data_IF_545940450908
#
_entry.id   IF_545940450908
#
_cell.length_a   1.000
_cell.length_b   1.000
_cell.length_c   1.000
_cell.angle_alpha   90.00
_cell.angle_beta   90.00
_cell.angle_gamma   90.00
#
_symmetry.space_group_name_H-M   'P 1'
#
loop_
_entity.id
_entity.type
_entity.pdbx_description
1 polymer ?
#
# COMPACT_ATOMS: atom_id res chain seq x y z
N UNK A 1 -81.91 12.62 34.09
CA UNK A 1 -81.65 12.22 35.14
C UNK A 1 -80.82 10.51 35.01
N UNK A 2 -79.56 10.49 35.16
CA UNK A 2 -79.06 9.08 35.58
C UNK A 2 -78.83 7.55 34.71
N UNK A 3 -78.09 7.35 33.99
CA UNK A 3 -77.21 5.92 33.93
C UNK A 3 -77.93 5.28 32.90
N UNK A 4 -77.65 4.78 32.17
CA UNK A 4 -76.47 3.24 31.92
C UNK A 4 -75.74 3.03 30.58
N UNK A 5 -74.56 2.86 30.95
CA UNK A 5 -73.48 1.79 30.27
C UNK A 5 -74.04 0.81 28.72
N UNK A 6 -73.26 0.84 27.92
CA UNK A 6 -72.13 -0.43 27.33
C UNK A 6 -71.44 0.47 26.66
N UNK A 7 -70.38 0.06 25.73
CA UNK A 7 -68.72 -0.47 26.09
C UNK A 7 -67.94 -0.72 24.97
N UNK A 8 -66.63 -0.22 25.55
CA UNK A 8 -65.65 -1.63 25.13
C UNK A 8 -64.12 -0.84 25.74
N UNK A 9 -63.27 -1.78 26.33
CA UNK A 9 -61.71 -1.36 26.44
C UNK A 9 -61.25 -0.62 25.97
N UNK A 10 -59.96 0.39 25.85
CA UNK A 10 -59.13 0.23 27.20
C UNK A 10 -57.94 -0.37 26.40
N UNK A 11 -56.89 -0.11 25.79
CA UNK A 11 -55.65 0.82 26.88
C UNK A 11 -54.54 1.31 26.45
N UNK A 12 -54.49 2.47 26.55
CA UNK A 12 -53.45 3.65 26.93
C UNK A 12 -52.11 2.84 26.01
N UNK A 13 -51.78 3.92 24.75
CA UNK A 13 -51.24 4.06 24.47
C UNK A 13 -50.02 5.49 25.22
N UNK A 14 -48.73 4.68 25.94
CA UNK A 14 -47.52 5.69 26.76
C UNK A 14 -46.49 5.27 26.68
N UNK A 15 -45.65 5.89 25.88
CA UNK A 15 -44.01 6.11 26.29
C UNK A 15 -43.14 5.65 26.40
N UNK A 16 -42.56 4.94 25.86
CA UNK A 16 -41.16 4.52 26.47
C UNK A 16 -39.92 4.82 25.06
N UNK A 17 -39.17 5.73 24.55
CA UNK A 17 -38.41 5.83 23.73
C UNK A 17 -37.28 5.94 24.62
N UNK A 18 -36.48 4.54 25.01
CA UNK A 18 -34.96 4.88 24.87
C UNK A 18 -34.38 3.42 25.26
N UNK A 19 -33.13 2.69 24.43
CA UNK A 19 -32.45 1.39 24.32
C UNK A 19 -32.87 0.49 23.11
N UNK A 20 -32.56 0.41 22.32
CA UNK A 20 -32.16 -0.82 21.42
C UNK A 20 -30.85 -1.42 21.92
N UNK A 21 -30.87 -2.50 22.27
CA UNK A 21 -29.35 -3.28 22.46
C UNK A 21 -28.93 -4.28 21.26
N UNK A 22 -27.79 -3.91 20.99
CA UNK A 22 -26.84 -4.82 20.22
C UNK A 22 -27.36 -6.06 20.28
N UNK A 23 -27.23 -6.50 19.15
CA UNK A 23 -28.01 -8.25 19.00
C UNK A 23 -26.61 -9.27 18.05
N UNK A 24 -25.90 -9.80 18.59
CA UNK A 24 -25.22 -10.90 17.81
C UNK A 24 -25.95 -11.65 17.07
N UNK A 25 -24.41 -12.20 16.00
CA UNK A 25 -24.21 -13.02 15.28
C UNK A 25 -23.23 -14.22 15.17
N UNK A 26 -23.69 -14.82 16.52
CA UNK A 26 -23.74 -16.35 16.64
C UNK A 26 -24.40 -17.02 16.42
N UNK A 27 -24.51 -18.15 15.17
CA UNK A 27 -24.57 -19.42 15.04
C UNK A 27 -24.76 -20.21 13.97
N UNK A 28 -24.65 -21.14 13.94
CA UNK A 28 -24.56 -22.25 12.66
C UNK A 28 -23.06 -22.39 12.23
N UNK A 29 -22.52 -23.30 12.78
CA UNK A 29 -21.88 -24.39 12.35
C UNK A 29 -21.82 -25.58 12.71
N UNK A 30 -23.08 -26.28 11.92
CA UNK A 30 -22.85 -27.95 12.18
C UNK A 30 -21.81 -28.82 11.57
N UNK A 31 -21.12 -29.67 12.66
CA UNK A 31 -19.88 -30.31 12.04
C UNK A 31 -20.17 -31.49 11.49
N UNK A 32 -18.90 -31.48 10.62
CA UNK A 32 -18.23 -32.97 9.61
C UNK A 32 -17.05 -33.48 10.31
N UNK A 33 -16.47 -33.94 10.89
CA UNK A 33 -16.00 -34.63 10.95
C UNK A 33 -15.09 -35.35 9.99
N UNK A 34 -13.98 -35.05 9.43
CA UNK A 34 -13.19 -36.19 8.77
C UNK A 34 -12.44 -36.45 9.33
N UNK A 35 -12.14 -37.90 9.82
CA UNK A 35 -10.57 -38.57 10.02
C UNK A 35 -9.53 -38.36 9.09
N UNK A 36 -8.49 -38.61 9.86
CA UNK A 36 -6.94 -38.37 9.31
C UNK A 36 -6.95 -39.75 8.93
N UNK A 37 -6.14 -39.97 7.83
CA UNK A 37 -5.58 -41.19 7.07
C UNK A 37 -3.97 -41.27 7.56
N UNK A 38 -3.62 -41.79 8.09
CA UNK A 38 -1.99 -42.29 8.08
C UNK A 38 -1.19 -42.16 6.98
N UNK A 39 -0.22 -41.20 6.69
CA UNK A 39 0.91 -42.07 5.63
C UNK A 39 2.55 -41.70 6.58
N UNK A 40 2.76 -43.21 5.92
CA UNK A 40 4.46 -43.74 6.34
C UNK A 40 4.89 -42.60 5.46
N UNK A 41 6.41 -42.23 6.28
CA UNK A 41 7.55 -41.67 5.78
C UNK A 41 8.34 -42.76 4.48
N UNK A 42 8.65 -41.96 3.04
CA UNK A 42 9.35 -42.76 2.65
C UNK A 42 10.78 -42.03 3.12
N UNK A 43 11.97 -42.91 2.92
CA UNK A 43 13.61 -42.32 2.99
C UNK A 43 14.08 -41.11 1.83
N UNK A 44 14.56 -40.22 2.50
CA UNK A 44 15.56 -39.71 1.35
C UNK A 44 17.06 -39.85 1.21
N UNK A 45 17.14 -40.12 -0.27
CA UNK A 45 18.29 -40.44 -0.80
C UNK A 45 19.12 -38.52 -1.39
N UNK A 46 20.27 -38.92 -0.47
CA UNK A 46 21.18 -37.79 -0.90
C UNK A 46 21.63 -37.82 -2.43
N UNK A 47 21.38 -37.05 -2.87
CA UNK A 47 21.94 -37.19 -4.11
C UNK A 47 23.26 -35.89 -4.19
N UNK A 48 24.14 -36.18 -4.16
CA UNK A 48 25.51 -35.07 -4.51
C UNK A 48 25.03 -33.86 -5.97
N UNK A 49 25.64 -32.87 -5.78
CA UNK A 49 25.35 -31.99 -6.54
C UNK A 49 26.62 -31.94 -6.96
N UNK A 50 27.15 -31.92 -7.90
CA UNK A 50 28.64 -31.19 -9.05
C UNK A 50 28.35 -30.02 -9.00
N UNK A 51 29.83 -29.37 -8.87
CA UNK A 51 29.85 -27.84 -9.42
C UNK A 51 29.84 -27.50 -10.59
N UNK A 52 28.64 -27.07 -11.26
CA UNK A 52 28.81 -26.15 -12.58
C UNK A 52 28.76 -25.09 -12.32
N UNK A 53 30.22 -24.01 -12.94
CA UNK A 53 30.56 -22.90 -12.98
C UNK A 53 29.39 -22.07 -14.04
N UNK A 54 28.77 -20.98 -13.83
CA UNK A 54 27.86 -20.04 -14.61
C UNK A 54 29.10 -19.56 -15.76
N UNK A 55 28.10 -19.37 -17.02
CA UNK A 55 28.95 -19.05 -18.67
C UNK A 55 28.86 -17.43 -18.14
N UNK A 56 30.22 -17.04 -18.50
CA UNK A 56 30.65 -15.67 -18.63
C UNK A 56 29.85 -14.71 -20.24
N UNK A 57 28.70 -14.10 -19.69
CA UNK A 57 28.23 -13.10 -20.93
C UNK A 57 29.11 -11.59 -20.82
N UNK A 58 30.08 -12.26 -22.01
CA UNK A 58 30.49 -10.36 -22.83
C UNK A 58 29.06 -9.92 -22.94
N UNK A 59 28.91 -9.06 -22.27
CA UNK A 59 28.05 -7.37 -23.02
C UNK A 59 28.69 -6.25 -23.35
N UNK A 60 29.22 -6.18 -24.64
CA UNK A 60 29.35 -5.02 -25.58
C UNK A 60 27.99 -4.37 -25.90
N UNK A 61 28.30 -3.90 -25.04
CA UNK A 61 27.24 -2.18 -25.00
C UNK A 61 27.86 -1.58 -25.90
N UNK A 62 27.33 -0.61 -27.05
CA UNK A 62 27.35 -0.56 -28.18
C UNK A 62 27.34 1.40 -27.79
N UNK A 63 28.61 1.64 -28.14
CA UNK A 63 29.35 3.35 -27.74
C UNK A 63 28.14 4.32 -28.22
N UNK A 64 27.73 5.39 -27.46
CA UNK A 64 26.86 6.56 -27.83
C UNK A 64 27.20 7.56 -28.92
N UNK A 65 26.24 8.21 -30.15
CA UNK A 65 26.65 8.73 -30.61
C UNK A 65 27.36 9.93 -30.58
N UNK A 66 28.32 10.21 -32.05
CA UNK A 66 29.39 11.29 -31.71
C UNK A 66 29.21 12.84 -32.45
N UNK A 67 27.51 12.90 -31.34
CA UNK A 67 26.98 14.25 -31.90
C UNK A 67 27.13 15.44 -30.80
N UNK A 68 27.36 14.70 -29.57
CA UNK A 68 28.13 15.99 -28.08
C UNK A 68 29.05 16.54 -27.88
N UNK A 69 30.25 16.33 -28.49
CA UNK A 69 31.63 16.50 -28.53
C UNK A 69 32.07 18.27 -28.34
N UNK A 70 30.90 19.13 -28.77
CA UNK A 70 31.33 20.50 -28.95
C UNK A 70 30.89 21.22 -28.23
N UNK A 71 30.78 21.25 -27.02
CA UNK A 71 30.07 22.66 -25.58
C UNK A 71 31.42 22.93 -25.45
N UNK A 72 32.45 23.64 -25.78
CA UNK A 72 33.17 24.48 -24.67
C UNK A 72 32.39 25.57 -24.52
N UNK A 73 31.73 25.54 -23.34
CA UNK A 73 30.61 26.20 -22.42
C UNK A 73 32.37 26.77 -21.49
N UNK A 74 32.29 28.27 -21.66
CA UNK A 74 33.51 29.03 -20.81
C UNK A 74 32.94 28.69 -18.87
N UNK A 75 34.31 28.27 -18.71
CA UNK A 75 34.75 28.00 -17.43
C UNK A 75 33.97 29.27 -16.60
N UNK A 76 33.16 29.76 -15.84
CA UNK A 76 32.79 30.56 -15.03
C UNK A 76 33.15 29.95 -13.94
N UNK A 77 34.13 29.61 -12.75
CA UNK A 77 34.61 29.22 -12.12
C UNK A 77 33.42 29.97 -10.61
N UNK A 78 32.07 29.62 -10.49
CA UNK A 78 31.24 29.61 -9.71
C UNK A 78 31.39 29.21 -8.80
N UNK A 79 32.10 29.64 -7.58
CA UNK A 79 32.13 28.73 -6.02
C UNK A 79 30.91 28.33 -5.96
N UNK A 80 30.56 26.95 -6.53
CA UNK A 80 29.03 26.26 -5.86
C UNK A 80 29.29 26.58 -4.46
N UNK A 81 28.77 27.09 -3.62
CA UNK A 81 28.28 26.81 -2.15
C UNK A 81 27.54 26.23 -2.50
N UNK A 82 27.27 24.73 -2.17
CA UNK A 82 26.49 23.62 -1.95
C UNK A 82 25.21 24.61 -1.28
N UNK A 83 24.15 24.70 -1.99
CA UNK A 83 23.14 25.42 -1.47
C UNK A 83 22.45 23.89 -0.81
N UNK A 84 22.71 23.74 0.63
CA UNK A 84 22.30 22.94 1.36
C UNK A 84 20.60 22.93 1.08
N UNK A 85 20.08 21.95 1.09
CA UNK A 85 18.58 22.30 0.67
C UNK A 85 18.14 21.80 1.61
N UNK A 86 16.97 23.04 2.42
CA UNK A 86 16.39 22.41 3.86
C UNK A 86 15.22 21.69 3.81
N UNK A 87 15.13 20.47 4.71
CA UNK A 87 14.27 18.93 5.04
C UNK A 87 12.89 19.58 4.85
N UNK A 88 12.14 18.94 3.69
CA UNK A 88 10.79 19.25 3.32
C UNK A 88 10.13 18.54 4.73
N UNK A 89 9.49 18.98 5.33
CA UNK A 89 8.58 18.93 6.27
C UNK A 89 7.26 17.92 6.05
N UNK A 90 6.71 18.57 5.58
CA UNK A 90 5.02 18.25 4.86
C UNK A 90 5.03 17.38 3.78
N UNK A 91 4.63 16.23 3.80
CA UNK A 91 4.12 15.75 2.62
C UNK A 91 3.01 14.54 3.05
N UNK A 92 2.48 14.59 1.44
CA UNK A 92 1.28 13.99 1.09
C UNK A 92 1.51 12.60 0.54
N UNK A 93 1.68 11.86 1.77
CA UNK A 93 1.80 10.15 0.74
C UNK A 93 0.55 9.74 0.30
N UNK A 94 0.24 9.64 -0.45
CA UNK A 94 -1.13 8.89 -1.37
C UNK A 94 -0.71 7.47 -1.40
N UNK A 95 -1.34 5.98 -0.52
CA UNK A 95 -1.05 4.74 -0.61
C UNK A 95 -1.96 4.42 -1.72
N UNK A 96 -1.10 3.51 -2.56
CA UNK A 96 -1.48 2.72 -4.06
C UNK A 96 -1.47 0.99 -3.25
N UNK A 97 -2.89 0.18 -3.24
CA UNK A 97 -2.90 -1.05 -2.53
C UNK A 97 -1.82 -2.17 -3.22
N UNK A 98 -0.80 -2.44 -2.68
CA UNK A 98 -0.15 -3.87 -3.11
C UNK A 98 1.32 -3.28 -3.75
N UNK A 99 1.67 -2.15 -3.78
CA UNK A 99 2.63 -1.42 -3.78
C UNK A 99 3.76 -1.48 -2.89
N UNK A 100 3.80 -2.15 -1.98
CA UNK A 100 4.95 -1.88 -1.13
C UNK A 100 4.35 -0.47 -0.45
N UNK A 101 3.46 -0.05 -0.31
CA UNK A 101 2.95 1.19 -0.03
C UNK A 101 3.01 1.07 1.64
N UNK A 102 2.94 0.13 2.57
CA UNK A 102 2.99 -0.06 3.76
C UNK A 102 4.40 0.10 4.28
N UNK A 103 5.60 -0.46 3.58
CA UNK A 103 6.81 0.06 3.73
C UNK A 103 7.74 1.27 3.75
N UNK A 104 6.62 1.98 3.16
CA UNK A 104 6.95 3.62 2.12
C UNK A 104 6.43 4.41 3.92
N UNK A 105 5.38 3.86 4.19
CA UNK A 105 4.07 4.68 5.53
C UNK A 105 5.21 4.49 6.42
N UNK A 106 5.82 3.83 6.94
CA UNK A 106 6.65 3.42 8.29
C UNK A 106 7.73 4.32 7.64
N UNK A 107 8.45 4.77 6.58
CA UNK A 107 9.80 6.00 6.49
C UNK A 107 8.63 7.27 6.94
N UNK A 108 7.58 7.97 6.24
CA UNK A 108 6.90 8.93 6.41
C UNK A 108 6.44 9.29 7.73
N UNK A 109 5.80 8.29 7.92
CA UNK A 109 5.28 8.08 9.82
C UNK A 109 6.29 8.39 10.98
N UNK A 110 7.56 7.96 10.43
CA UNK A 110 8.84 7.97 11.46
C UNK A 110 9.22 9.19 11.05
N UNK A 111 9.33 9.61 9.99
CA UNK A 111 9.93 11.06 9.84
C UNK A 111 9.12 12.39 10.49
N UNK A 112 7.52 12.05 10.49
CA UNK A 112 6.46 12.62 10.76
C UNK A 112 6.38 12.86 12.61
N UNK A 113 6.84 11.22 12.86
CA UNK A 113 6.90 11.26 14.52
C UNK A 113 7.58 11.68 15.45
N UNK A 114 8.72 11.59 14.95
CA UNK A 114 10.41 12.16 15.36
C UNK A 114 10.28 13.98 15.44
N UNK A 115 9.19 14.67 13.98
CA UNK A 115 9.47 16.09 13.90
C UNK A 115 8.34 16.60 14.80
N UNK A 116 7.75 15.80 15.60
CA UNK A 116 6.24 16.57 15.91
C UNK A 116 5.13 16.83 15.01
N UNK A 117 4.78 16.62 14.09
CA UNK A 117 4.13 16.82 13.00
C UNK A 117 3.03 16.18 13.14
N UNK A 118 2.00 16.62 13.17
CA UNK A 118 0.61 16.03 12.15
C UNK A 118 0.10 15.15 11.39
N UNK A 119 -0.90 14.66 11.43
CA UNK A 119 -1.19 13.99 10.38
C UNK A 119 -2.57 13.40 10.14
N UNK A 120 -2.88 13.40 9.03
CA UNK A 120 -4.31 13.52 8.79
C UNK A 120 -4.79 11.62 9.10
N UNK A 121 -5.45 11.18 10.22
CA UNK A 121 -5.35 9.99 10.43
C UNK A 121 -7.15 10.08 11.02
N UNK A 122 -7.76 8.87 10.58
CA UNK A 122 -9.09 8.98 10.40
C UNK A 122 -9.77 8.94 11.76
N UNK A 123 -10.52 8.57 12.61
CA UNK A 123 -10.72 8.71 13.93
C UNK A 123 -10.83 7.32 14.66
N UNK A 124 -11.34 6.42 13.70
CA UNK A 124 -12.26 5.25 14.17
C UNK A 124 -11.19 3.67 13.37
N UNK A 125 -11.01 4.50 11.88
CA UNK A 125 -10.31 3.24 11.00
C UNK A 125 -8.93 3.27 10.28
N UNK A 126 -8.83 2.38 9.39
CA UNK A 126 -7.65 2.10 8.69
C UNK A 126 -7.49 3.63 7.55
N UNK A 127 -8.53 3.55 6.77
CA UNK A 127 -8.66 4.30 5.59
C UNK A 127 -9.78 4.97 6.41
N UNK A 128 -9.16 6.38 5.40
CA UNK A 128 -10.26 7.64 5.22
C UNK A 128 -11.23 7.30 4.12
N UNK A 129 -12.39 8.24 4.60
CA UNK A 129 -13.19 7.97 4.10
C UNK A 129 -13.26 8.81 2.53
N UNK A 130 -14.16 8.71 1.54
CA UNK A 130 -14.05 9.36 0.29
C UNK A 130 -15.26 9.97 0.22
N UNK A 131 -15.49 11.65 0.23
CA UNK A 131 -14.13 12.36 -0.09
C UNK A 131 -13.65 12.78 1.46
N UNK A 132 -12.21 13.37 1.22
CA UNK A 132 -11.84 13.46 2.55
C UNK A 132 -11.93 14.59 3.60
N UNK A 133 -12.76 14.63 4.59
CA UNK A 133 -13.43 15.45 5.10
C UNK A 133 -12.62 15.81 6.87
N UNK A 134 -12.90 17.26 7.09
CA UNK A 134 -11.81 17.51 8.52
C UNK A 134 -12.95 16.74 9.32
N UNK A 135 -14.19 16.66 9.56
CA UNK A 135 -14.73 15.84 10.26
C UNK A 135 -14.52 14.59 10.47
N UNK A 136 -13.99 13.81 9.55
CA UNK A 136 -13.57 12.39 9.53
C UNK A 136 -12.25 12.37 9.62
N UNK A 137 -11.56 13.33 10.29
CA UNK A 137 -10.11 13.18 10.92
C UNK A 137 -9.97 13.61 12.51
N UNK A 138 -8.96 12.81 13.04
CA UNK A 138 -8.31 13.15 14.28
C UNK A 138 -8.01 14.88 14.08
N UNK A 139 -8.42 16.10 15.31
CA UNK A 139 -8.41 17.11 15.34
C UNK A 139 -7.13 17.36 14.96
N UNK A 140 -6.46 18.41 14.51
CA UNK A 140 -5.12 19.27 14.31
C UNK A 140 -5.38 20.60 14.78
N UNK A 141 -4.37 20.82 16.19
CA UNK A 141 -4.26 22.27 16.30
C UNK A 141 -4.25 23.48 15.55
N UNK A 142 -3.67 23.25 14.77
CA UNK A 142 -3.38 23.98 13.82
C UNK A 142 -4.79 24.13 13.01
N UNK A 143 -5.63 22.98 12.78
CA UNK A 143 -6.58 23.36 11.48
C UNK A 143 -5.97 22.84 10.36
N UNK A 144 -4.74 22.30 9.94
CA UNK A 144 -4.10 22.19 8.46
C UNK A 144 -3.41 20.82 9.18
N UNK A 145 -3.00 19.52 8.53
CA UNK A 145 -2.33 18.20 8.28
C UNK A 145 -1.00 18.75 7.66
N UNK A 146 0.40 18.16 8.43
CA UNK A 146 1.66 18.01 7.54
C UNK A 146 2.10 16.90 6.64
N UNK A 147 1.25 15.59 7.57
CA UNK A 147 1.91 14.42 7.15
C UNK A 147 -0.02 13.85 6.90
N UNK A 148 0.05 13.12 5.36
CA UNK A 148 -0.90 12.54 4.67
C UNK A 148 0.02 10.78 4.87
N UNK A 149 -0.67 9.66 5.20
CA UNK A 149 0.57 8.31 4.71
C UNK A 149 -0.52 7.31 5.18
N UNK A 150 -1.98 7.49 5.03
CA UNK A 150 -2.61 6.60 5.12
C UNK A 150 -3.67 6.33 3.08
N UNK A 151 -4.24 4.69 3.49
CA UNK A 151 -5.23 4.86 2.49
C UNK A 151 -6.32 5.78 2.19
N UNK A 152 -6.42 6.82 1.09
CA UNK A 152 -7.22 7.84 0.30
C UNK A 152 -7.37 7.60 -0.67
N UNK A 153 -8.33 8.03 -1.05
CA UNK A 153 -9.10 8.33 -2.29
C UNK A 153 -8.08 9.63 -3.26
N UNK A 154 -7.71 9.69 -4.09
CA UNK A 154 -6.79 11.11 -4.76
C UNK A 154 -8.14 11.89 -4.76
N UNK A 155 -8.32 13.18 -3.86
CA UNK A 155 -8.89 14.50 -4.57
C UNK A 155 -8.11 15.57 -4.54
N UNK A 156 -7.93 16.33 -5.29
CA UNK A 156 -6.92 17.41 -5.26
C UNK A 156 -7.52 19.07 -4.55
N UNK A 157 -8.54 19.14 -4.78
CA UNK A 157 -9.43 19.78 -4.02
C UNK A 157 -8.81 20.21 -2.67
N UNK A 158 -10.14 18.59 -1.88
CA UNK A 158 -9.78 18.07 -0.53
C UNK A 158 -8.69 18.38 0.22
N UNK A 159 -7.46 17.43 -0.51
CA UNK A 159 -5.82 17.61 -0.47
C UNK A 159 -5.45 18.78 0.00
N UNK A 160 -6.21 19.39 -1.22
CA UNK A 160 -5.28 21.22 -1.01
C UNK A 160 -5.97 22.10 0.15
N UNK A 161 -7.03 21.52 0.55
CA UNK A 161 -8.05 22.15 1.50
C UNK A 161 -7.44 21.48 2.84
N UNK A 162 -6.99 20.65 3.09
CA UNK A 162 -7.19 19.80 4.02
C UNK A 162 -5.41 19.87 4.43
N UNK A 163 -4.31 19.95 3.81
CA UNK A 163 -2.94 19.80 4.26
C UNK A 163 -2.60 20.94 4.30
N UNK A 164 -1.01 21.26 4.98
CA UNK A 164 0.16 22.23 4.61
C UNK A 164 0.23 22.48 3.47
N UNK A 165 0.32 23.94 2.78
CA UNK A 165 0.56 24.20 1.36
C UNK A 165 1.51 24.35 0.53
N UNK A 166 2.38 23.93 1.48
CA UNK A 166 3.97 23.63 0.85
C UNK A 166 3.92 22.01 1.18
N UNK A 167 3.29 21.10 1.23
CA UNK A 167 3.30 19.86 1.01
C UNK A 167 4.22 19.31 -0.39
N UNK A 168 5.15 18.15 0.21
CA UNK A 168 5.50 17.47 -0.95
C UNK A 168 4.39 16.44 -1.79
N UNK A 169 4.12 15.92 -2.46
CA UNK A 169 2.44 15.15 -2.96
C UNK A 169 3.94 13.67 -3.27
N UNK A 170 3.52 12.94 -2.94
CA UNK A 170 4.09 11.57 -3.36
C UNK A 170 3.50 10.28 -3.54
N UNK A 171 3.62 9.88 -4.69
CA UNK A 171 2.94 7.85 -3.89
C UNK A 171 4.09 7.16 -4.95
N UNK A 172 3.14 5.62 -5.03
CA UNK A 172 4.03 4.78 -5.28
C UNK A 172 3.16 3.93 -6.05
N UNK A 173 3.93 3.38 -7.24
CA UNK A 173 3.36 2.47 -8.00
C UNK A 173 3.97 1.11 -7.95
N UNK A 174 3.67 0.10 -8.25
CA UNK A 174 4.39 -1.07 -8.71
C UNK A 174 3.42 -1.48 -10.05
N UNK A 175 4.41 -2.69 -11.18
CA UNK A 175 3.86 -2.80 -12.60
C UNK A 175 2.69 -3.82 -12.58
N UNK A 176 1.89 -3.18 -12.92
CA UNK A 176 -0.26 -4.23 -12.73
C UNK A 176 0.69 -6.04 -12.70
N UNK A 177 1.22 -6.63 -13.55
CA UNK A 177 1.34 -7.76 -13.74
C UNK A 177 2.40 -8.58 -12.13
N UNK A 178 2.58 -7.87 -11.49
CA UNK A 178 3.55 -8.35 -10.14
C UNK A 178 2.45 -7.66 -8.75
N UNK A 179 1.33 -7.00 -9.07
CA UNK A 179 0.78 -5.99 -8.17
C UNK A 179 -0.72 -6.94 -8.22
N UNK A 180 -1.17 -7.43 -9.40
CA UNK A 180 -2.47 -7.87 -9.51
C UNK A 180 -3.00 -9.05 -8.87
N UNK A 181 -2.07 -9.66 -8.96
CA UNK A 181 -2.05 -11.10 -8.23
C UNK A 181 -2.16 -11.09 -7.09
N UNK A 182 -1.63 -10.06 -6.10
CA UNK A 182 -1.23 -10.10 -4.67
C UNK A 182 -2.56 -9.43 -4.44
N UNK A 183 -3.37 -8.14 -5.25
CA UNK A 183 -4.29 -7.42 -5.07
C UNK A 183 -5.45 -8.24 -4.95
N UNK A 184 -5.78 -8.89 -5.95
CA UNK A 184 -6.72 -10.28 -6.06
C UNK A 184 -7.24 -11.08 -4.93
N UNK A 185 -5.77 -11.49 -4.50
CA UNK A 185 -5.80 -12.63 -3.49
C UNK A 185 -6.01 -11.73 -1.51
N UNK A 186 -5.58 -10.47 -1.67
CA UNK A 186 -5.41 -9.81 -0.77
C UNK A 186 -6.86 -8.96 -0.38
N UNK A 187 -7.47 -8.83 -1.29
CA UNK A 187 -8.75 -8.64 -1.06
C UNK A 187 -10.15 -9.79 -1.09
N UNK A 188 -9.54 -11.24 -1.30
CA UNK A 188 -10.52 -12.38 -1.52
C UNK A 188 -11.41 -12.65 -2.42
N UNK A 189 -10.63 -11.82 -4.11
CA UNK A 189 -11.65 -11.79 -4.82
C UNK A 189 -12.23 -12.98 -5.57
N UNK A 190 -11.62 -14.51 -5.11
CA UNK A 190 -11.72 -15.88 -5.38
C UNK A 190 -12.72 -16.47 -4.13
N UNK A 191 -13.05 -15.60 -3.22
CA UNK A 191 -13.90 -16.35 -2.47
C UNK A 191 -15.48 -16.41 -3.11
N UNK A 192 -16.18 -17.22 -2.81
CA UNK A 192 -17.26 -17.73 -3.25
C UNK A 192 -18.45 -16.62 -3.02
N UNK A 193 -18.70 -16.00 -2.06
CA UNK A 193 -19.83 -15.04 -1.92
C UNK A 193 -18.94 -13.64 -2.90
N UNK A 194 -18.03 -13.52 -3.44
CA UNK A 194 -17.19 -12.71 -4.42
C UNK A 194 -17.37 -13.23 -5.78
N UNK A 195 -16.38 -13.85 -6.70
CA UNK A 195 -16.30 -14.33 -7.85
C UNK A 195 -16.34 -16.19 -8.08
N UNK A 196 -15.92 -16.55 -6.41
CA UNK A 196 -15.98 -17.98 -6.65
C UNK A 196 -15.01 -18.35 -8.05
N UNK A 197 -14.18 -17.64 -8.40
CA UNK A 197 -13.01 -17.80 -9.50
C UNK A 197 -11.58 -17.57 -8.93
N UNK A 198 -10.57 -18.69 -9.68
CA UNK A 198 -9.12 -17.91 -8.91
C UNK A 198 -9.18 -16.79 -10.23
N UNK A 199 -7.95 -16.34 -9.95
CA UNK A 199 -7.40 -15.03 -10.98
C UNK A 199 -7.11 -15.56 -12.38
N UNK A 200 -6.97 -16.67 -12.57
CA UNK A 200 -6.78 -17.07 -13.93
C UNK A 200 -8.51 -17.52 -14.72
N UNK A 201 -9.26 -18.02 -14.36
CA UNK A 201 -10.53 -17.88 -14.64
C UNK A 201 -11.33 -16.88 -14.50
N UNK A 202 -10.74 -15.74 -13.73
CA UNK A 202 -11.79 -14.74 -13.72
C UNK A 202 -11.23 -13.59 -15.11
N UNK A 203 -10.15 -13.68 -15.20
CA UNK A 203 -9.02 -13.04 -16.61
C UNK A 203 -9.73 -13.58 -17.73
N UNK A 204 -10.32 -14.92 -17.69
CA UNK A 204 -10.69 -15.55 -19.14
C UNK A 204 -11.91 -14.58 -19.51
N UNK A 205 -12.81 -14.01 -18.64
CA UNK A 205 -14.19 -13.50 -19.24
C UNK A 205 -14.14 -12.62 -17.65
N UNK A 206 -13.36 -11.26 -17.76
CA UNK A 206 -13.78 -10.75 -16.06
C UNK A 206 -15.43 -9.73 -16.43
N UNK A 207 -15.27 -9.61 -17.44
CA UNK A 207 -17.09 -8.28 -17.67
C UNK A 207 -18.15 -9.30 -17.29
N UNK A 208 -18.22 -10.33 -17.28
CA UNK A 208 -19.03 -11.50 -16.87
C UNK A 208 -19.01 -11.22 -15.14
N UNK A 209 -17.94 -11.41 -14.91
CA UNK A 209 -18.04 -12.39 -13.58
C UNK A 209 -18.18 -10.84 -12.79
N UNK A 210 -18.05 -9.51 -12.78
CA UNK A 210 -17.76 -8.50 -12.27
C UNK A 210 -19.32 -7.75 -12.55
N UNK A 211 -20.39 -8.27 -13.35
CA UNK A 211 -21.63 -8.07 -14.29
C UNK A 211 -22.40 -8.80 -13.43
N UNK A 212 -21.87 -10.01 -12.84
CA UNK A 212 -22.54 -10.96 -11.89
C UNK A 212 -22.63 -10.49 -10.42
N UNK A 213 -21.31 -9.67 -10.12
CA UNK A 213 -21.08 -9.19 -8.60
C UNK A 213 -22.04 -7.84 -8.38
N UNK A 214 -21.83 -6.93 -9.07
CA UNK A 214 -23.14 -6.02 -9.24
C UNK A 214 -24.13 -6.34 -9.24
N UNK A 215 -24.66 -7.07 -10.03
CA UNK A 215 -26.45 -8.14 -9.60
C UNK A 215 -26.84 -8.30 -8.71
N UNK A 216 -25.52 -9.38 -8.22
CA UNK A 216 -25.55 -9.58 -6.62
C UNK A 216 -25.18 -8.71 -5.23
N UNK A 217 -25.08 -7.30 -5.62
CA UNK A 217 -24.68 -6.53 -5.14
C UNK A 217 -23.93 -6.83 -3.80
N UNK A 218 -22.45 -7.83 -4.36
CA UNK A 218 -21.40 -8.06 -3.79
C UNK A 218 -20.65 -6.63 -2.80
N UNK A 219 -20.81 -6.83 -1.73
CA UNK A 219 -20.17 -5.95 -0.70
C UNK A 219 -19.07 -6.20 -0.56
N UNK A 220 -17.84 -5.89 -1.96
CA UNK A 220 -16.72 -5.95 -1.51
C UNK A 220 -16.24 -4.49 -2.48
N UNK A 221 -15.96 -3.36 -2.22
CA UNK A 221 -15.71 -2.42 -3.30
C UNK A 221 -14.49 -2.54 -3.65
N UNK A 222 -13.50 -2.99 -2.96
CA UNK A 222 -12.26 -3.24 -4.14
C UNK A 222 -12.25 -4.39 -4.66
N UNK A 223 -12.97 -5.51 -4.87
CA UNK A 223 -13.41 -6.45 -5.87
C UNK A 223 -14.41 -5.63 -6.94
N UNK A 224 -15.40 -4.59 -6.51
CA UNK A 224 -16.16 -4.34 -7.52
C UNK A 224 -16.01 -3.02 -8.19
N UNK A 225 -15.36 -1.83 -7.42
CA UNK A 225 -15.41 -0.56 -7.77
C UNK A 225 -13.63 0.04 -7.82
N UNK A 226 -13.22 -1.07 -7.91
CA UNK A 226 -11.23 -1.11 -7.55
C UNK A 226 -10.47 -1.95 -8.56
N UNK A 227 -11.73 -3.07 -8.85
CA UNK A 227 -11.39 -4.47 -9.66
C UNK A 227 -10.42 -4.29 -10.90
N UNK A 228 -10.35 -3.08 -11.86
CA UNK A 228 -10.07 -2.76 -13.15
C UNK A 228 -9.28 -1.49 -13.03
N UNK A 229 -7.52 -1.53 -13.12
CA UNK A 229 -6.86 -0.32 -12.53
C UNK A 229 -6.64 0.01 -11.18
N UNK A 230 -6.65 -0.91 -10.37
CA UNK A 230 -6.90 -0.51 -8.77
C UNK A 230 -5.81 0.97 -8.37
N UNK A 231 -4.54 1.05 -8.93
CA UNK A 231 -4.04 1.76 -8.52
C UNK A 231 -4.45 3.10 -9.51
N UNK A 232 -5.09 3.17 -10.64
CA UNK A 232 -5.39 4.63 -10.75
C UNK A 232 -6.65 4.69 -9.67
N UNK A 233 -7.77 3.18 -9.59
CA UNK A 233 -8.59 4.00 -8.47
C UNK A 233 -7.98 4.82 -7.35
N UNK A 234 -7.17 4.17 -6.33
CA UNK A 234 -6.71 4.74 -5.83
C UNK A 234 -6.20 6.63 -6.19
N UNK A 235 -5.60 6.82 -7.20
CA UNK A 235 -5.11 7.85 -7.31
C UNK A 235 -6.47 8.71 -7.91
N UNK A 236 -7.64 8.69 -7.94
CA UNK A 236 -8.80 8.97 -8.35
C UNK A 236 -9.68 9.13 -9.41
N UNK A 237 -9.32 8.35 -10.45
CA UNK A 237 -10.01 7.91 -11.60
C UNK A 237 -10.84 6.79 -10.83
N UNK A 238 -12.11 6.82 -11.97
CA UNK A 238 -13.14 5.93 -11.60
C UNK A 238 -13.13 4.33 -12.51
N UNK A 239 -12.57 3.34 -11.79
CA UNK A 239 -12.73 2.02 -12.75
C UNK A 239 -14.53 1.59 -11.98
N UNK A 240 -15.48 1.77 -13.29
CA UNK A 240 -16.41 0.75 -13.30
C UNK A 240 -17.54 1.02 -12.19
N UNK A 241 -17.84 2.13 -11.30
CA UNK A 241 -18.84 2.43 -10.32
C UNK A 241 -19.80 3.03 -11.14
N UNK A 242 -20.91 2.77 -11.30
CA UNK A 242 -22.36 3.63 -11.48
C UNK A 242 -22.73 4.69 -10.87
N UNK A 243 -22.74 5.57 -11.35
CA UNK A 243 -23.68 6.92 -10.47
C UNK A 243 -23.00 7.96 -9.53
N UNK A 244 -21.33 7.81 -8.94
CA UNK A 244 -20.55 8.32 -8.46
C UNK A 244 -19.66 9.36 -9.54
N UNK A 245 -19.70 10.54 -9.02
CA UNK A 245 -18.82 11.70 -9.34
C UNK A 245 -17.24 11.50 -9.25
N UNK A 246 -16.66 10.16 -10.00
CA UNK A 246 -15.50 10.14 -10.83
C UNK A 246 -14.61 11.95 -10.30
N UNK A 247 -13.45 12.42 -9.51
CA UNK A 247 -12.40 13.33 -9.49
C UNK A 247 -12.14 13.60 -10.33
N UNK A 248 -11.45 12.24 -11.35
CA UNK A 248 -11.41 12.42 -13.13
C UNK A 248 -12.12 13.00 -13.94
N UNK A 249 -13.88 12.53 -13.09
CA UNK A 249 -14.82 13.08 -13.94
C UNK A 249 -14.96 12.19 -15.63
N UNK A 250 -15.23 13.01 -16.49
CA UNK A 250 -15.18 12.32 -17.87
C UNK A 250 -14.00 12.33 -18.58
N UNK A 251 -12.90 12.42 -17.50
CA UNK A 251 -11.45 12.56 -18.34
C UNK A 251 -10.91 11.67 -18.54
N UNK A 252 -10.54 10.68 -19.73
CA UNK A 252 -10.10 9.85 -20.35
C UNK A 252 -8.32 9.33 -19.18
N UNK A 253 -7.65 8.25 -19.68
CA UNK A 253 -6.96 7.97 -18.58
C UNK A 253 -5.85 8.38 -19.03
N UNK A 254 -5.43 8.57 -19.94
CA UNK A 254 -4.58 9.61 -20.90
C UNK A 254 -4.53 10.72 -20.48
N UNK A 255 -5.64 11.70 -20.12
CA UNK A 255 -6.08 13.28 -19.66
C UNK A 255 -5.84 13.00 -18.00
N UNK A 256 -6.00 12.43 -17.32
CA UNK A 256 -5.93 12.12 -15.97
C UNK A 256 -4.32 12.07 -15.67
N UNK A 257 -3.33 11.01 -16.94
CA UNK A 257 -2.20 11.06 -16.29
C UNK A 257 -1.32 12.15 -16.29
N UNK A 258 -1.86 13.35 -17.29
CA UNK A 258 -1.37 14.58 -17.53
C UNK A 258 -1.61 15.51 -16.25
N UNK A 259 -3.06 15.17 -15.03
CA UNK A 259 -3.49 15.76 -14.04
C UNK A 259 -2.35 15.03 -13.13
N UNK A 260 -2.38 13.85 -13.09
CA UNK A 260 -1.19 13.32 -11.78
C UNK A 260 0.25 13.96 -11.91
N UNK A 261 0.68 13.80 -13.21
CA UNK A 261 2.23 14.33 -13.53
C UNK A 261 2.32 15.92 -12.96
N UNK A 262 1.57 16.55 -12.93
CA UNK A 262 1.26 18.09 -12.31
C UNK A 262 1.05 17.87 -10.87
N UNK A 263 0.32 16.84 -10.30
CA UNK A 263 -0.23 16.84 -8.84
C UNK A 263 1.00 16.33 -8.03
N UNK A 264 1.49 15.56 -8.26
CA UNK A 264 2.65 14.52 -7.85
C UNK A 264 3.98 15.06 -8.19
N UNK A 265 4.66 15.42 -7.06
CA UNK A 265 6.05 16.01 -6.90
C UNK A 265 6.83 14.70 -7.29
N UNK A 266 6.38 13.27 -7.07
CA UNK A 266 7.37 12.35 -6.59
C UNK A 266 6.37 11.23 -6.90
N UNK A 267 7.01 10.11 -7.52
CA UNK A 267 5.74 8.78 -8.12
C UNK A 267 6.94 7.91 -8.11
N UNK A 268 7.02 7.35 -6.91
CA UNK A 268 8.24 5.92 -6.45
C UNK A 268 7.34 4.86 -7.48
N UNK A 269 8.85 4.14 -7.42
CA UNK A 269 7.93 2.58 -8.27
C UNK A 269 9.10 1.72 -7.34
N UNK A 270 7.51 0.67 -7.04
CA UNK A 270 8.03 -0.28 -5.60
C UNK A 270 9.34 -1.27 -6.71
N UNK A 271 8.93 -1.70 -8.06
CA UNK A 271 9.72 -2.68 -8.90
C UNK A 271 11.59 -2.10 -8.49
N UNK A 272 11.32 -0.87 -8.32
CA UNK A 272 12.80 -0.67 -8.41
C UNK A 272 12.83 0.75 -6.60
N UNK A 273 12.33 0.15 -5.90
CA UNK A 273 11.92 0.30 -4.72
C UNK A 273 13.39 1.38 -4.19
N UNK A 274 14.35 0.86 -4.15
CA UNK A 274 16.00 1.00 -2.99
C UNK A 274 16.09 2.56 -4.13
N UNK A 275 15.85 2.19 -5.56
CA UNK A 275 16.38 3.75 -6.20
C UNK A 275 15.47 4.76 -5.99
N UNK A 276 14.00 4.71 -6.03
CA UNK A 276 13.03 5.38 -5.94
C UNK A 276 13.25 5.68 -4.26
N UNK A 277 13.70 5.06 -3.58
CA UNK A 277 14.18 6.14 -2.10
C UNK A 277 15.68 6.85 -2.12
N UNK A 278 16.01 7.18 -3.13
CA UNK A 278 17.20 7.97 -3.34
C UNK A 278 16.52 8.90 -4.17
N UNK A 279 15.53 8.72 -4.81
CA UNK A 279 14.96 10.20 -5.14
C UNK A 279 14.19 10.68 -4.12
N UNK A 280 13.42 10.22 -3.59
CA UNK A 280 12.94 10.38 -2.42
C UNK A 280 13.57 11.18 -1.46
N UNK A 281 14.66 10.58 -1.26
CA UNK A 281 15.93 11.27 -0.66
C UNK A 281 15.96 12.93 -0.63
N UNK A 282 16.13 12.86 -1.89
CA UNK A 282 16.34 14.15 -3.03
C UNK A 282 15.49 15.40 -3.04
N UNK A 283 14.30 14.58 -3.32
CA UNK A 283 12.82 15.23 -3.46
C UNK A 283 12.74 15.96 -2.01
N UNK A 284 12.82 15.26 -1.04
CA UNK A 284 12.37 15.96 0.66
C UNK A 284 13.86 16.22 1.12
N UNK A 285 14.96 16.06 0.66
CA UNK A 285 16.09 17.08 1.36
C UNK A 285 16.34 16.17 2.64
N UNK A 286 15.75 14.92 2.42
CA UNK A 286 16.34 13.73 3.85
C UNK A 286 17.32 13.34 3.62
N UNK A 287 18.01 12.76 4.90
CA UNK A 287 19.22 11.65 4.76
C UNK A 287 18.87 10.65 5.24
N UNK A 288 20.31 9.19 4.89
CA UNK A 288 19.77 8.53 4.83
C UNK A 288 18.99 7.28 5.99
N UNK A 289 19.61 7.99 7.06
CA UNK A 289 18.98 7.87 8.39
C UNK A 289 17.05 7.53 8.25
N UNK A 290 16.76 8.68 7.12
CA UNK A 290 15.47 9.14 7.15
C UNK A 290 14.86 7.90 6.83
N UNK A 291 15.49 7.22 5.61
CA UNK A 291 14.83 6.40 4.30
C UNK A 291 15.03 4.69 4.36
N UNK A 292 15.61 4.89 5.59
CA UNK A 292 16.09 3.14 5.97
C UNK A 292 14.95 2.49 6.40
N UNK A 293 14.46 1.00 6.15
CA UNK A 293 13.63 0.21 6.33
C UNK A 293 13.65 -0.92 6.56
N UNK A 294 13.04 -1.19 7.41
CA UNK A 294 12.68 -2.95 7.45
C UNK A 294 11.83 -3.48 6.51
N UNK A 295 12.24 -4.80 5.52
CA UNK A 295 11.33 -4.77 4.38
C UNK A 295 10.23 -5.58 5.02
N UNK A 296 9.30 -4.68 5.95
CA UNK A 296 7.79 -5.24 5.91
C UNK A 296 7.06 -5.83 4.81
N UNK A 297 6.79 -7.45 5.16
CA UNK A 297 6.41 -8.35 3.91
C UNK A 297 7.53 -8.62 2.66
N UNK A 298 8.42 -8.48 2.97
CA UNK A 298 9.19 -9.46 1.84
C UNK A 298 8.51 -10.89 2.15
N UNK A 299 8.01 -11.64 0.68
CA UNK A 299 7.34 -12.75 0.84
C UNK A 299 8.46 -13.75 0.78
N UNK A 300 8.69 -14.89 1.50
CA UNK A 300 9.50 -15.55 0.67
C UNK A 300 8.95 -16.29 -0.72
N UNK A 301 9.94 -16.71 -1.77
CA UNK A 301 9.57 -17.01 -3.11
C UNK A 301 9.25 -18.27 -2.68
N UNK A 302 7.71 -18.64 -2.72
CA UNK A 302 6.66 -19.40 -2.20
C UNK A 302 7.65 -21.07 -2.69
N UNK A 303 7.65 -22.18 -2.47
CA UNK A 303 8.58 -23.18 -2.31
C UNK A 303 8.37 -24.02 -3.49
N UNK A 304 6.63 -23.52 -3.84
CA UNK A 304 5.84 -24.15 -4.51
C UNK A 304 5.44 -23.19 -5.61
N UNK A 305 5.99 -23.17 -6.84
CA UNK A 305 5.29 -22.03 -7.63
C UNK A 305 3.85 -22.34 -7.40
N UNK A 306 2.79 -21.17 -6.99
CA UNK A 306 1.95 -21.05 -7.18
C UNK A 306 1.15 -21.39 -8.72
N UNK A 307 0.54 -22.71 -8.83
CA UNK A 307 -0.26 -23.19 -9.99
C UNK A 307 -0.47 -22.14 -11.19
N UNK A 308 -0.25 -20.49 -10.48
CA UNK A 308 -0.48 -19.20 -11.69
C UNK A 308 0.89 -18.58 -11.96
N UNK A 309 1.88 -19.53 -11.40
CA UNK A 309 3.35 -19.07 -12.51
C UNK A 309 3.90 -19.95 -13.89
N UNK A 310 2.52 -20.89 -13.87
CA UNK A 310 3.06 -22.30 -14.87
C UNK A 310 2.25 -21.77 -16.25
N UNK A 311 1.50 -20.24 -16.25
CA UNK A 311 0.28 -19.93 -16.79
C UNK A 311 1.15 -18.48 -17.95
N UNK A 312 2.32 -18.99 -18.69
CA UNK A 312 3.06 -17.94 -19.34
C UNK A 312 2.16 -16.66 -20.04
N UNK A 313 0.53 -16.65 -20.35
CA UNK A 313 -0.09 -15.76 -20.98
C UNK A 313 -0.80 -15.23 -19.73
N UNK A 314 -0.88 -15.54 -18.58
CA UNK A 314 -1.58 -14.78 -17.41
C UNK A 314 -1.24 -13.32 -16.82
N UNK A 315 0.31 -12.71 -17.22
CA UNK A 315 0.81 -11.26 -17.16
C UNK A 315 0.01 -10.65 -18.51
N UNK A 316 -0.13 -11.41 -19.43
CA UNK A 316 -0.47 -10.32 -20.81
C UNK A 316 -2.16 -10.37 -20.31
N UNK A 317 -2.80 -11.28 -19.60
CA UNK A 317 -3.93 -11.08 -19.21
C UNK A 317 -4.08 -9.55 -18.62
N UNK A 318 -3.25 -9.97 -17.09
CA UNK A 318 -3.37 -8.93 -16.21
C UNK A 318 -3.04 -7.83 -16.68
N UNK A 319 -2.06 -7.23 -17.61
CA UNK A 319 -1.76 -6.17 -18.06
C UNK A 319 -2.92 -5.42 -19.57
N UNK A 320 -3.88 -6.24 -20.20
CA UNK A 320 -4.72 -6.04 -21.12
C UNK A 320 -6.13 -5.70 -20.19
N UNK A 321 -6.36 -6.57 -19.22
CA UNK A 321 -7.35 -5.72 -18.79
C UNK A 321 -7.44 -4.65 -17.41
N UNK A 322 -5.86 -4.26 -16.97
CA UNK A 322 -5.32 -3.56 -16.28
C UNK A 322 -4.55 -1.83 -17.11
N UNK A 323 -5.39 -2.46 -18.73
CA UNK A 323 -4.13 -1.41 -19.52
C UNK A 323 -4.31 0.41 -19.19
N UNK A 324 -5.07 0.80 -18.40
CA UNK A 324 -4.65 2.15 -18.06
C UNK A 324 -3.53 2.36 -16.47
N UNK A 325 -3.36 1.26 -15.50
CA UNK A 325 -2.56 1.00 -14.65
C UNK A 325 -1.06 0.62 -15.67
N UNK A 326 -1.39 -0.01 -16.84
CA UNK A 326 0.16 -0.17 -17.60
C UNK A 326 0.37 1.42 -18.05
N UNK A 327 -0.30 1.98 -18.56
CA UNK A 327 0.24 3.39 -19.02
C UNK A 327 0.64 4.50 -17.98
N UNK A 328 -0.13 4.45 -16.99
CA UNK A 328 0.48 5.04 -15.68
C UNK A 328 1.54 4.34 -14.91
N UNK A 329 2.28 3.51 -15.03
CA UNK A 329 3.34 2.70 -14.63
C UNK A 329 4.28 3.38 -15.22
N UNK A 330 3.72 2.57 -16.62
CA UNK A 330 5.07 3.68 -17.78
C UNK A 330 5.56 4.72 -18.31
N UNK A 331 4.51 5.60 -17.66
CA UNK A 331 4.77 6.77 -17.34
C UNK A 331 5.60 7.50 -16.39
N UNK A 332 5.47 6.96 -15.67
CA UNK A 332 5.87 7.18 -13.67
C UNK A 332 7.36 6.59 -13.61
N UNK A 333 7.40 5.11 -14.16
CA UNK A 333 8.80 4.59 -14.45
C UNK A 333 9.72 5.65 -15.58
N UNK A 334 9.38 5.77 -16.14
CA UNK A 334 9.94 6.94 -17.16
C UNK A 334 10.63 8.37 -15.97
N UNK A 335 9.90 9.02 -15.50
CA UNK A 335 9.85 9.97 -15.08
C UNK A 335 10.55 10.02 -13.49
N UNK A 336 10.73 8.57 -13.15
CA UNK A 336 11.84 8.40 -12.12
C UNK A 336 12.95 8.11 -12.94
N UNK A 337 13.21 7.56 -13.46
CA UNK A 337 14.57 7.23 -14.31
C UNK A 337 15.44 8.73 -14.93
N UNK A 338 14.15 9.76 -15.16
CA UNK A 338 14.77 10.76 -15.99
C UNK A 338 15.28 11.82 -14.87
N UNK A 339 14.49 11.29 -13.46
CA UNK A 339 14.77 12.18 -12.11
C UNK A 339 16.54 11.31 -11.23
N UNK A 340 16.38 10.30 -11.37
CA UNK A 340 17.87 9.49 -11.08
C UNK A 340 18.95 9.90 -12.37
N UNK A 341 18.72 9.96 -13.48
CA UNK A 341 19.67 10.49 -14.21
C UNK A 341 19.71 11.86 -13.99
N UNK A 342 19.29 12.74 -13.86
CA UNK A 342 19.56 13.99 -13.25
C UNK A 342 20.27 14.00 -11.89
N UNK A 343 20.38 13.38 -11.24
CA UNK A 343 21.49 12.99 -9.85
C UNK A 343 22.46 12.99 -10.23
N UNK A 344 22.67 11.87 -11.22
CA UNK A 344 24.13 11.30 -11.85
C UNK A 344 24.30 10.04 -11.02
N UNK A 345 24.13 8.56 -12.28
CA UNK A 345 24.16 7.67 -12.02
C UNK A 345 25.43 7.09 -11.17
N UNK A 346 26.54 7.22 -10.92
CA UNK A 346 27.32 7.05 -9.78
C UNK A 346 26.97 7.97 -8.66
N UNK A 347 26.40 9.02 -8.53
CA UNK A 347 25.65 8.95 -6.92
C UNK A 347 24.56 8.46 -6.28
N UNK A 348 23.57 7.97 -7.38
CA UNK A 348 22.86 7.23 -6.95
C UNK A 348 23.33 5.97 -7.09
N UNK A 349 24.40 5.23 -7.52
CA UNK A 349 24.73 4.20 -6.59
C UNK A 349 25.43 4.20 -5.47
N UNK A 350 25.70 4.98 -5.38
CA UNK A 350 26.86 5.58 -4.07
C UNK A 350 25.88 5.52 -2.73
N UNK A 351 24.34 6.34 -2.99
CA UNK A 351 23.38 6.13 -2.04
C UNK A 351 22.84 5.50 -2.30
N UNK A 352 22.36 4.04 -3.32
CA UNK A 352 21.72 2.88 -2.89
C UNK A 352 23.00 2.54 -2.26
N UNK A 353 24.01 1.86 -1.89
CA UNK A 353 24.65 1.17 -1.53
C UNK A 353 25.23 1.68 0.44
N UNK A 354 24.83 3.08 0.68
CA UNK A 354 24.53 3.80 1.70
C UNK A 354 23.29 3.40 2.27
N UNK A 355 21.92 3.23 1.68
CA UNK A 355 20.75 3.33 1.93
C UNK A 355 20.89 1.42 2.74
N UNK A 356 21.46 0.62 1.78
CA UNK A 356 21.48 -0.76 1.82
C UNK A 356 22.49 -1.30 3.32
N UNK A 357 23.28 -0.50 2.98
CA UNK A 357 24.42 -0.90 4.38
C UNK A 357 23.70 -0.95 5.76
N UNK A 358 23.56 0.66 5.89
CA UNK A 358 22.76 1.36 6.72
C UNK A 358 20.93 0.49 7.11
N UNK A 359 20.50 0.04 6.37
CA UNK A 359 19.27 -0.80 6.63
C UNK A 359 19.47 -2.48 7.36
N UNK A 360 20.98 -2.91 6.40
CA UNK A 360 21.82 -4.05 7.01
C UNK A 360 22.49 -3.98 8.89
N UNK A 361 22.76 -2.68 8.79
CA UNK A 361 22.94 -2.67 10.22
C UNK A 361 22.13 -2.34 11.13
N UNK A 362 21.03 -1.83 11.01
CA UNK A 362 19.60 -1.74 11.59
C UNK A 362 19.06 -3.26 11.85
N UNK A 363 19.23 -4.00 10.66
CA UNK A 363 18.74 -5.33 11.01
C UNK A 363 19.15 -6.10 11.60
N UNK A 364 20.90 -5.79 11.54
CA UNK A 364 21.63 -7.04 12.81
C UNK A 364 21.30 -6.23 13.71
N UNK A 365 20.95 -5.17 14.63
CA UNK A 365 21.33 -4.21 15.55
C UNK A 365 20.22 -4.80 16.02
N UNK A 366 18.76 -4.63 15.58
CA UNK A 366 17.39 -4.86 15.75
C UNK A 366 16.89 -6.56 15.96
N UNK A 367 17.30 -7.39 14.80
CA UNK A 367 16.27 -8.53 14.84
C UNK A 367 16.99 -10.01 15.05
N UNK A 368 16.38 -10.40 15.97
CA UNK A 368 16.57 -11.58 16.49
C UNK A 368 16.99 -12.95 15.25
N UNK A 369 15.22 -12.76 14.87
CA UNK A 369 14.98 -14.02 13.99
C UNK A 369 14.10 -12.98 12.68
N UNK A 370 13.95 -13.35 11.46
CA UNK A 370 13.14 -13.43 10.26
C UNK A 370 12.05 -14.45 10.55
N UNK A 371 11.09 -14.62 11.27
CA UNK A 371 10.17 -16.06 11.07
C UNK A 371 8.86 -15.67 9.97
N UNK A 372 9.36 -16.27 8.83
CA UNK A 372 8.83 -16.14 7.06
C UNK A 372 7.22 -16.95 7.91
N UNK A 373 6.17 -16.31 8.39
CA UNK A 373 5.03 -17.33 8.00
C UNK A 373 4.42 -17.66 6.47
N UNK A 374 3.91 -18.51 6.05
CA UNK A 374 3.91 -18.70 4.80
C UNK A 374 2.37 -18.61 4.52
N UNK A 375 1.89 -18.73 3.20
CA UNK A 375 0.49 -18.10 2.89
C UNK A 375 -0.89 -19.03 3.37
N UNK A 376 -0.65 -20.24 3.93
CA UNK A 376 -1.16 -21.07 4.40
C UNK A 376 -1.56 -20.54 5.80
N UNK A 377 -0.70 -20.18 6.41
CA UNK A 377 -1.25 -19.94 8.16
C UNK A 377 -1.23 -18.89 8.05
N UNK A 378 -1.09 -17.54 7.09
CA UNK A 378 -1.87 -16.10 6.87
C UNK A 378 -3.24 -16.27 6.38
N UNK A 379 -3.76 -17.41 5.59
CA UNK A 379 -5.30 -17.92 5.14
C UNK A 379 -5.88 -17.87 6.44
N UNK A 380 -5.20 -18.98 7.09
CA UNK A 380 -5.89 -19.00 8.56
C UNK A 380 -5.98 -18.52 9.73
N UNK A 381 -5.48 -17.68 10.11
CA UNK A 381 -4.93 -16.70 11.30
C UNK A 381 -5.37 -15.50 10.89
N UNK A 382 -5.89 -15.06 9.25
CA UNK A 382 -6.61 -13.48 9.72
C UNK A 382 -8.10 -13.64 8.83
N UNK A 383 -8.42 -14.64 9.13
CA UNK A 383 -9.90 -14.98 9.09
C UNK A 383 -10.60 -14.73 10.48
N UNK A 384 -10.96 -13.64 11.07
CA UNK A 384 -11.59 -13.68 12.12
C UNK A 384 -11.02 -14.33 13.23
N UNK A 385 -11.07 -13.31 14.53
CA UNK A 385 -10.97 -13.09 15.97
C UNK A 385 -9.34 -13.02 16.25
N UNK A 386 -8.80 -11.60 16.34
CA UNK A 386 -8.81 -11.55 17.47
C UNK A 386 -7.81 -9.82 17.96
N UNK A 387 -7.86 -8.95 18.84
CA UNK A 387 -7.21 -7.72 18.86
C UNK A 387 -5.69 -8.04 19.65
N UNK A 388 -5.40 -8.69 18.98
CA UNK A 388 -3.48 -8.49 19.61
C UNK A 388 -2.46 -8.80 18.46
N UNK A 389 -1.51 -8.05 18.66
CA UNK A 389 -0.10 -7.84 18.20
C UNK A 389 0.76 -9.09 17.69
N UNK A 390 1.01 -9.13 16.49
CA UNK A 390 2.10 -10.05 15.93
C UNK A 390 0.88 -10.75 14.66
N UNK A 391 1.28 -10.29 13.97
CA UNK A 391 1.37 -11.08 12.26
C UNK A 391 1.16 -10.62 11.01
N UNK A 392 2.15 -9.34 10.52
CA UNK A 392 2.01 -9.42 9.20
C UNK A 392 3.73 -9.50 9.62
N UNK A 393 4.48 -10.29 8.84
CA UNK A 393 5.84 -10.19 9.22
C UNK A 393 6.55 -9.20 9.94
N UNK A 394 6.50 -10.53 11.56
CA UNK A 394 6.47 -9.99 13.06
C UNK A 394 8.38 -10.06 12.85
N UNK A 395 8.95 -9.05 12.48
CA UNK A 395 10.29 -9.10 12.81
C UNK A 395 10.26 -9.01 14.61
N UNK A 396 11.20 -9.86 15.51
CA UNK A 396 11.18 -10.35 16.39
C UNK A 396 12.44 -9.87 16.36
N UNK A 397 12.11 -8.29 17.75
CA UNK A 397 13.60 -7.82 18.18
C UNK A 397 13.92 -8.65 19.07
N UNK A 398 15.18 -8.15 18.84
CA UNK A 398 16.22 -9.03 20.24
C UNK A 398 16.08 -8.46 21.35
N UNK A 399 16.18 -9.42 22.21
CA UNK A 399 15.90 -9.33 23.91
C UNK A 399 16.52 -7.99 24.75
N UNK A 400 17.34 -7.11 23.92
CA UNK A 400 18.08 -5.66 24.43
C UNK A 400 17.38 -4.74 23.48
N UNK A 401 16.65 -5.51 22.83
CA UNK A 401 16.01 -4.46 21.51
C UNK A 401 14.84 -3.56 21.94
N UNK A 402 14.48 -4.55 22.53
CA UNK A 402 12.91 -4.62 22.80
C UNK A 402 12.29 -2.96 23.87
N UNK A 403 12.78 -2.76 24.09
CA UNK A 403 12.75 -1.03 24.29
C UNK A 403 13.26 -0.08 23.49
N UNK A 404 14.10 -0.59 22.74
CA UNK A 404 15.08 0.54 21.77
C UNK A 404 13.80 1.65 20.96
N UNK A 405 13.60 2.70 20.85
CA UNK A 405 12.74 3.29 20.48
C UNK A 405 12.66 3.54 18.77
N UNK A 406 14.02 3.23 17.97
CA UNK A 406 13.96 3.10 16.86
C UNK A 406 13.98 1.66 16.45
N UNK A 407 14.18 0.20 17.01
CA UNK A 407 13.75 -1.13 16.72
C UNK A 407 12.42 -0.60 16.38
N UNK A 408 11.73 -0.94 17.71
CA UNK A 408 10.13 -0.71 17.74
C UNK A 408 9.76 -0.02 16.12
N UNK A 409 10.06 1.55 16.81
CA UNK A 409 9.44 1.98 15.47
C UNK A 409 9.62 1.18 13.63
N UNK A 410 10.86 0.94 13.51
CA UNK A 410 10.93 0.19 12.47
C UNK A 410 10.13 -1.39 12.61
N UNK A 411 10.25 -1.74 13.32
CA UNK A 411 9.23 -3.21 13.10
C UNK A 411 7.79 -3.34 13.39
N UNK A 412 7.36 -1.95 13.79
CA UNK A 412 5.67 -1.21 13.67
C UNK A 412 4.80 -1.67 12.36
N UNK A 413 3.66 -2.82 12.28
CA UNK A 413 2.93 -2.92 11.49
C UNK A 413 2.44 -1.62 10.72
N UNK A 414 1.76 -1.30 9.79
CA UNK A 414 1.37 -0.54 9.36
C UNK A 414 0.14 0.41 9.97
N UNK A 415 -1.00 -1.02 11.00
CA UNK A 415 -2.11 -0.81 11.49
C UNK A 415 -1.83 -0.07 12.82
N UNK A 416 -0.56 -0.59 13.33
CA UNK A 416 0.03 -0.65 14.61
C UNK A 416 0.22 1.33 14.85
N UNK A 417 1.02 1.18 13.61
CA UNK A 417 1.93 2.40 13.59
C UNK A 417 0.91 3.66 13.72
N UNK A 418 -0.04 3.30 13.28
CA UNK A 418 -1.50 4.54 12.84
C UNK A 418 -2.76 4.22 14.02
N UNK A 419 -2.32 3.75 14.69
CA UNK A 419 -2.86 2.86 16.02
C UNK A 419 -2.25 4.16 17.55
N UNK A 420 -0.85 3.94 17.08
CA UNK A 420 -0.11 4.69 17.97
C UNK A 420 -0.21 6.01 17.80
N UNK A 421 0.33 6.69 16.34
CA UNK A 421 -0.24 8.03 16.08
C UNK A 421 -1.27 8.80 16.55
N UNK A 422 -2.45 8.16 16.30
CA UNK A 422 -3.15 8.38 17.01
C UNK A 422 -4.11 8.60 18.12
N UNK A 423 -3.49 7.65 19.16
CA UNK A 423 -3.77 8.13 20.17
C UNK A 423 -2.51 8.99 20.98
N UNK A 424 -1.33 9.22 20.39
CA UNK A 424 -0.68 10.52 20.28
C UNK A 424 -1.17 11.84 20.27
N UNK A 425 -1.52 11.70 19.15
CA UNK A 425 -2.28 13.19 18.63
C UNK A 425 -3.58 13.42 19.44
N UNK A 426 -4.68 12.68 20.34
CA UNK A 426 -5.13 12.38 20.76
C UNK A 426 -4.79 12.83 22.33
N UNK A 427 -3.68 12.70 22.66
CA UNK A 427 -3.20 13.32 24.05
C UNK A 427 -2.83 14.73 24.01
N UNK A 428 -2.67 15.26 22.90
CA UNK A 428 -1.49 16.81 22.68
C UNK A 428 -3.01 17.36 22.07
N UNK A 429 -4.44 17.18 22.03
CA UNK A 429 -5.52 17.64 21.71
C UNK A 429 -6.24 17.66 22.90
#
# INVERSE_FOLDING_TARGET
MSFHVKGSAATVVFLLFFLYPIINWFQYSEIITVKPVPTRPRPITQRHYSHVKPPTIQSRAPAPPEALADWSGSQTLITMREQRCLPKMNVVYLKTHKTASSTLQNIVCRWGERNNLTFALPTTRVHIEYPMTREGLVKSPSGTYNILANHARFEPKAFNDIMSPDSVYITILRHPHQQYESYYNYFHCQAPRVYGASLHKFLEDPQRYLDYARNRNVNNPQCVDAIRNPQLYDLGFNSVRRGEKSPARSATVDEWIVVLNKSFDLVLIADYFTESLVALKHTMCWETEDVVVFDVNRRLPSATPSETHQIEYLPKLIESWNAGDVKLYQHFNRTLWRRLDLIGRSAVAREIAAIQKRTHELVDRCLDNIEWISDTEYRTKTAYQTPLKNIVASYTLKSGMRNDPLCQRLALTAPNYLDFLRRKMKREV
#
